data_IF_696983938395
#
_entry.id   IF_696983938395
#
_cell.length_a   1.000
_cell.length_b   1.000
_cell.length_c   1.000
_cell.angle_alpha   90.00
_cell.angle_beta   90.00
_cell.angle_gamma   90.00
#
_symmetry.space_group_name_H-M   'P 1'
#
loop_
_entity.id
_entity.type
_entity.pdbx_description
1 polymer ?
#
# COMPACT_ATOMS: atom_id res chain seq x y z
N UNK A 1 12.37 -27.44 -39.00
CA UNK A 1 13.81 -28.19 -37.68
C UNK A 1 14.46 -27.19 -37.33
N UNK A 2 14.09 -26.62 -35.80
CA UNK A 2 14.99 -25.59 -35.91
C UNK A 2 16.56 -25.59 -35.75
N UNK A 3 17.16 -24.94 -36.55
CA UNK A 3 18.74 -25.43 -36.52
C UNK A 3 19.65 -25.32 -35.33
N UNK A 4 20.47 -26.00 -35.25
CA UNK A 4 21.88 -26.19 -33.97
C UNK A 4 22.23 -24.77 -33.33
N UNK A 5 22.43 -23.98 -34.56
CA UNK A 5 22.45 -22.51 -33.77
C UNK A 5 21.64 -21.47 -33.20
N UNK A 6 20.54 -22.06 -33.49
CA UNK A 6 19.40 -21.07 -32.87
C UNK A 6 19.14 -22.02 -31.84
N UNK A 7 18.93 -23.23 -31.14
CA UNK A 7 19.07 -23.55 -29.88
C UNK A 7 20.01 -23.34 -29.17
N UNK A 8 21.07 -23.09 -29.43
CA UNK A 8 22.06 -22.43 -28.47
C UNK A 8 22.41 -21.34 -28.34
N UNK A 9 21.64 -19.85 -29.52
CA UNK A 9 21.60 -19.17 -29.05
C UNK A 9 20.13 -18.74 -27.90
N UNK A 10 19.45 -19.59 -28.43
CA UNK A 10 18.31 -19.83 -26.96
C UNK A 10 18.37 -20.11 -25.86
N UNK A 11 19.45 -21.22 -25.34
CA UNK A 11 20.26 -21.45 -24.24
C UNK A 11 21.02 -20.80 -24.04
N UNK A 12 21.73 -19.83 -24.68
CA UNK A 12 22.72 -18.83 -24.33
C UNK A 12 21.87 -17.32 -23.44
N UNK A 13 20.48 -16.90 -24.52
CA UNK A 13 19.67 -16.34 -23.51
C UNK A 13 18.87 -16.39 -22.66
N UNK A 14 18.63 -17.83 -22.44
CA UNK A 14 18.34 -18.08 -20.76
C UNK A 14 18.91 -18.17 -20.05
N UNK A 15 20.39 -18.23 -20.28
CA UNK A 15 21.03 -18.28 -19.09
C UNK A 15 21.53 -17.07 -18.42
N UNK A 16 21.18 -15.69 -19.71
CA UNK A 16 21.68 -14.56 -19.13
C UNK A 16 20.80 -14.13 -18.61
N UNK A 17 19.41 -14.48 -18.99
CA UNK A 17 17.92 -13.92 -18.05
C UNK A 17 17.47 -15.05 -17.07
N UNK A 18 18.57 -15.89 -16.52
CA UNK A 18 18.50 -16.68 -15.26
C UNK A 18 19.24 -15.93 -14.22
N UNK A 19 20.26 -15.08 -14.92
CA UNK A 19 21.62 -14.75 -14.22
C UNK A 19 20.90 -13.13 -13.61
N UNK A 20 20.44 -12.25 -14.67
CA UNK A 20 19.51 -11.39 -14.00
C UNK A 20 18.72 -11.78 -13.14
N UNK A 21 17.63 -12.64 -13.56
CA UNK A 21 17.04 -12.67 -12.43
C UNK A 21 17.19 -13.42 -11.04
N UNK A 22 18.36 -14.03 -11.14
CA UNK A 22 18.59 -14.10 -9.73
C UNK A 22 19.62 -12.75 -8.86
N UNK A 23 20.10 -12.09 -9.44
CA UNK A 23 20.36 -11.00 -8.92
C UNK A 23 19.45 -10.17 -8.29
N UNK A 24 17.75 -10.38 -9.59
CA UNK A 24 17.19 -9.46 -8.86
C UNK A 24 16.34 -9.88 -7.61
N UNK A 25 16.75 -11.30 -7.62
CA UNK A 25 15.94 -12.15 -6.35
C UNK A 25 16.43 -12.10 -4.96
N UNK A 26 18.20 -11.86 -5.26
CA UNK A 26 18.89 -10.91 -4.48
C UNK A 26 18.31 -10.00 -3.70
N UNK A 27 18.63 -8.78 -4.63
CA UNK A 27 17.90 -7.31 -3.96
C UNK A 27 16.71 -7.47 -3.50
N UNK A 28 15.86 -8.07 -3.79
CA UNK A 28 14.84 -8.34 -3.80
C UNK A 28 14.31 -8.68 -2.03
N UNK A 29 15.19 -10.14 -2.45
CA UNK A 29 15.28 -10.80 -0.79
C UNK A 29 15.89 -9.44 0.49
N UNK A 30 16.78 -8.83 0.01
CA UNK A 30 17.76 -7.74 0.74
C UNK A 30 16.91 -6.93 1.20
N UNK A 31 16.01 -6.17 0.74
CA UNK A 31 14.91 -5.37 0.68
C UNK A 31 13.87 -5.57 1.50
N UNK A 32 13.38 -7.10 1.04
CA UNK A 32 11.96 -7.43 2.15
C UNK A 32 12.76 -7.81 3.68
N UNK A 33 14.13 -8.53 3.78
CA UNK A 33 14.78 -8.21 4.85
C UNK A 33 14.95 -7.15 6.27
N UNK A 34 15.22 -5.97 5.00
CA UNK A 34 15.53 -4.80 5.67
C UNK A 34 14.16 -4.36 6.01
N UNK A 35 12.69 -4.73 5.34
CA UNK A 35 11.49 -3.75 6.02
C UNK A 35 10.85 -4.93 7.04
N UNK A 36 11.19 -6.02 6.99
CA UNK A 36 10.74 -7.35 8.20
C UNK A 36 11.53 -6.47 9.24
N UNK A 37 12.43 -6.25 9.88
CA UNK A 37 13.24 -6.03 10.51
C UNK A 37 12.65 -4.28 11.17
N UNK A 38 12.18 -3.87 10.03
CA UNK A 38 11.42 -2.22 10.39
C UNK A 38 10.33 -2.46 10.86
N UNK A 39 9.68 -3.57 10.58
CA UNK A 39 8.20 -3.88 11.34
C UNK A 39 8.07 -4.40 12.58
N UNK A 40 9.27 -5.42 12.61
CA UNK A 40 9.36 -6.30 14.14
C UNK A 40 9.81 -5.20 14.95
N UNK A 41 11.11 -3.84 14.86
CA UNK A 41 11.23 -3.12 15.84
C UNK A 41 9.89 -2.14 16.21
N UNK A 42 9.05 -1.99 14.94
CA UNK A 42 8.01 -1.24 15.35
C UNK A 42 6.85 -1.63 15.99
N UNK A 43 6.49 -3.17 15.94
CA UNK A 43 5.33 -3.62 16.05
C UNK A 43 5.15 -3.69 17.92
N UNK A 44 6.24 -3.76 18.79
CA UNK A 44 5.93 -3.79 20.34
C UNK A 44 5.31 -2.00 20.56
N UNK A 45 6.18 -0.65 20.01
CA UNK A 45 5.95 0.12 20.11
C UNK A 45 4.08 0.51 20.11
N UNK A 46 3.76 -0.37 18.46
CA UNK A 46 2.53 -0.25 18.03
C UNK A 46 1.30 -0.81 18.99
N UNK A 47 1.39 -2.01 19.63
CA UNK A 47 1.38 -2.76 20.82
C UNK A 47 1.06 -2.02 21.98
N UNK A 48 1.70 -1.57 22.14
CA UNK A 48 2.05 -0.82 23.68
C UNK A 48 0.91 0.66 23.61
N UNK A 49 1.25 0.94 22.37
CA UNK A 49 0.25 2.10 22.32
C UNK A 49 -1.63 2.37 22.27
N UNK A 50 -1.29 0.79 21.61
CA UNK A 50 -3.50 0.34 21.58
C UNK A 50 -3.26 -0.16 22.85
N UNK A 51 -2.34 -0.77 23.64
CA UNK A 51 -3.05 -0.89 25.24
C UNK A 51 -3.13 0.04 25.81
N UNK A 52 -2.43 0.85 25.82
CA UNK A 52 -2.78 2.83 26.75
C UNK A 52 -3.89 2.94 25.73
N UNK A 53 -3.99 3.46 25.20
CA UNK A 53 -5.30 4.03 24.11
C UNK A 53 -6.42 3.15 24.66
N UNK A 54 -6.46 1.86 24.58
CA UNK A 54 -7.48 1.33 24.89
C UNK A 54 -7.88 1.07 27.05
N UNK A 55 -7.07 1.62 27.01
CA UNK A 55 -7.11 1.28 28.92
C UNK A 55 -7.68 2.87 29.35
N UNK A 56 -7.16 3.55 28.28
CA UNK A 56 -7.61 5.23 28.18
C UNK A 56 -9.02 5.57 27.64
N UNK A 57 -9.03 4.72 27.38
CA UNK A 57 -11.18 5.21 26.69
C UNK A 57 -11.99 4.22 27.27
N UNK A 58 -11.13 3.25 28.29
CA UNK A 58 -12.23 2.49 29.31
C UNK A 58 -12.19 2.99 30.67
N UNK A 59 -11.41 3.56 30.65
CA UNK A 59 -11.80 4.64 32.41
C UNK A 59 -12.62 5.71 31.72
N UNK A 60 -13.49 5.88 32.66
CA UNK A 60 -15.17 7.01 32.81
C UNK A 60 -14.35 7.82 33.06
N UNK A 61 -13.36 8.60 32.66
CA UNK A 61 -13.03 10.16 32.55
C UNK A 61 -13.78 10.69 31.63
N UNK A 62 -14.79 11.92 31.44
CA UNK A 62 -15.31 12.78 31.07
C UNK A 62 -14.31 13.54 29.59
N UNK A 63 -13.82 12.19 28.85
CA UNK A 63 -12.60 13.11 28.26
C UNK A 63 -13.67 13.19 26.68
N UNK A 64 -13.90 14.77 26.44
CA UNK A 64 -14.28 15.11 25.12
C UNK A 64 -13.10 15.22 24.26
N UNK A 65 -12.97 14.72 23.15
CA UNK A 65 -12.20 14.63 21.67
C UNK A 65 -12.67 14.61 20.69
N UNK A 66 -12.51 15.52 20.02
CA UNK A 66 -13.48 15.51 18.69
C UNK A 66 -12.84 14.31 17.82
N UNK A 67 -12.29 13.63 18.28
CA UNK A 67 -12.48 11.79 17.55
C UNK A 67 -13.07 11.21 18.07
N UNK A 68 -13.38 11.63 19.58
CA UNK A 68 -14.42 10.80 19.98
C UNK A 68 -16.13 10.86 20.19
N UNK A 69 -16.30 12.16 19.38
CA UNK A 69 -17.72 12.43 19.09
C UNK A 69 -17.97 11.78 17.86
N UNK A 70 -19.20 11.14 17.99
CA UNK A 70 -19.96 10.57 16.72
C UNK A 70 -20.93 11.81 16.25
N UNK A 71 -20.59 11.71 14.71
CA UNK A 71 -20.96 12.57 13.78
C UNK A 71 -21.73 11.85 12.46
N UNK A 72 -22.46 12.29 12.20
CA UNK A 72 -22.84 12.18 10.85
C UNK A 72 -22.06 12.45 9.61
N UNK A 73 -21.54 10.94 8.88
CA UNK A 73 -20.58 10.45 8.17
C UNK A 73 -21.35 11.50 7.01
N UNK A 74 -20.38 12.91 6.49
CA UNK A 74 -20.54 13.50 5.36
C UNK A 74 -19.50 13.39 4.25
N UNK A 75 -18.51 12.93 4.83
CA UNK A 75 -17.31 12.76 4.26
C UNK A 75 -16.45 11.78 4.44
N UNK A 76 -15.61 10.90 3.41
CA UNK A 76 -14.84 9.62 3.40
C UNK A 76 -13.45 10.03 3.22
N UNK A 77 -12.26 9.69 4.08
CA UNK A 77 -11.05 9.39 3.27
C UNK A 77 -10.82 8.50 3.30
N UNK A 78 -10.16 7.76 2.56
CA UNK A 78 -9.70 6.43 1.96
C UNK A 78 -8.37 6.05 2.05
N UNK A 79 -7.34 5.88 2.65
CA UNK A 79 -5.81 5.60 2.39
C UNK A 79 -5.75 4.50 1.92
N UNK A 80 -5.20 3.96 0.27
CA UNK A 80 -4.97 2.76 -0.36
C UNK A 80 -3.64 2.56 -0.17
N UNK A 81 -3.10 1.26 -0.44
CA UNK A 81 -1.39 0.77 -0.28
C UNK A 81 -1.12 0.01 -1.53
N UNK A 82 -0.53 0.33 -2.23
CA UNK A 82 -0.18 -0.53 -3.36
C UNK A 82 1.76 -1.02 -3.36
N UNK A 83 1.99 -1.37 -4.48
CA UNK A 83 3.52 -1.56 -4.71
C UNK A 83 3.23 -0.92 -5.90
N UNK A 84 4.80 0.05 -6.07
CA UNK A 84 5.25 0.58 -7.57
C UNK A 84 5.23 -0.12 -8.41
N UNK A 85 5.70 -1.82 -8.88
CA UNK A 85 6.00 -2.28 -9.66
C UNK A 85 5.00 -3.74 -9.68
N UNK A 86 4.66 -4.39 -10.80
CA UNK A 86 3.70 -5.37 -11.20
C UNK A 86 4.09 -6.92 -10.99
N UNK A 87 5.22 -6.66 -10.25
CA UNK A 87 6.13 -7.92 -10.16
C UNK A 87 5.29 -8.70 -8.97
N UNK A 88 4.43 -8.12 -8.74
CA UNK A 88 4.08 -9.08 -6.70
C UNK A 88 2.65 -9.84 -6.81
N UNK A 89 2.44 -10.51 -8.32
CA UNK A 89 1.64 -11.39 -8.34
C UNK A 89 0.14 -10.91 -8.44
N UNK A 90 -1.08 -11.40 -7.58
CA UNK A 90 -2.24 -10.73 -7.91
C UNK A 90 -2.28 -9.50 -6.44
N UNK A 91 -1.63 -9.14 -5.86
CA UNK A 91 -1.64 -8.17 -5.09
C UNK A 91 -2.23 -6.90 -5.58
N UNK A 92 -1.78 -6.28 -6.81
CA UNK A 92 -2.32 -4.42 -6.47
C UNK A 92 -3.70 -5.21 -7.22
N UNK A 93 -4.18 -6.53 -7.93
CA UNK A 93 -5.51 -6.62 -8.64
C UNK A 93 -6.55 -6.68 -7.23
N UNK A 94 -5.90 -7.27 -6.55
CA UNK A 94 -7.07 -7.89 -5.24
C UNK A 94 -7.14 -6.19 -3.92
N UNK A 95 -5.99 -5.41 -4.11
CA UNK A 95 -6.36 -3.91 -3.34
C UNK A 95 -7.36 -3.44 -4.29
N UNK A 96 -6.86 -2.82 -5.64
CA UNK A 96 -8.00 -2.73 -6.48
C UNK A 96 -9.02 -3.01 -5.92
N UNK A 97 -9.64 -4.10 -6.26
CA UNK A 97 -10.93 -4.71 -6.09
C UNK A 97 -11.75 -4.83 -4.75
N UNK A 98 -10.65 -4.55 -3.38
CA UNK A 98 -11.15 -4.02 -2.23
C UNK A 98 -11.29 -3.10 -1.94
N UNK A 99 -10.79 -2.18 -2.27
CA UNK A 99 -11.08 -0.40 -3.14
C UNK A 99 -12.25 -0.23 -3.64
N UNK A 100 -12.52 -0.46 -4.53
CA UNK A 100 -13.82 -0.71 -5.28
C UNK A 100 -14.88 -1.05 -4.59
N UNK A 101 -15.05 -2.28 -4.04
CA UNK A 101 -15.82 -3.01 -3.10
C UNK A 101 -16.32 -1.86 -1.76
N UNK A 102 -15.06 -1.32 -1.43
CA UNK A 102 -15.23 -0.36 -0.09
C UNK A 102 -15.89 0.77 -0.24
N UNK A 103 -15.91 1.48 -1.62
CA UNK A 103 -16.20 2.33 -2.08
C UNK A 103 -17.78 2.79 -2.57
N UNK A 104 -18.07 1.31 -2.78
CA UNK A 104 -19.53 0.72 -3.43
C UNK A 104 -20.81 1.17 -1.69
N UNK A 105 -20.00 1.08 -0.70
CA UNK A 105 -20.50 1.17 0.92
C UNK A 105 -20.62 2.74 0.83
N UNK A 106 -20.13 3.27 -0.21
CA UNK A 106 -20.05 5.13 0.14
C UNK A 106 -20.65 5.97 -1.11
N UNK A 107 -21.40 5.26 -2.10
CA UNK A 107 -21.43 5.88 -3.36
C UNK A 107 -22.68 6.84 -2.85
N UNK A 108 -24.14 6.76 -1.83
CA UNK A 108 -24.32 7.66 -1.73
C UNK A 108 -23.92 8.79 -0.77
N UNK A 109 -22.74 9.13 -0.73
CA UNK A 109 -22.28 10.40 -0.45
C UNK A 109 -21.92 11.55 -1.79
N UNK A 110 -21.96 10.60 -3.02
CA UNK A 110 -21.22 11.89 -4.06
C UNK A 110 -20.02 11.16 -4.07
N UNK A 111 -18.64 11.07 -5.07
CA UNK A 111 -17.84 11.33 -5.75
C UNK A 111 -16.96 12.28 -5.02
N UNK A 112 -17.58 13.54 -4.99
CA UNK A 112 -16.68 14.67 -4.52
C UNK A 112 -16.39 14.70 -2.85
N UNK A 113 -17.45 13.71 -2.26
CA UNK A 113 -17.21 13.42 -0.89
C UNK A 113 -16.45 12.76 -0.20
N UNK A 114 -15.97 11.63 -1.33
CA UNK A 114 -15.30 10.69 -0.93
C UNK A 114 -13.33 10.79 -1.52
N UNK A 115 -12.49 11.20 -0.90
CA UNK A 115 -11.41 11.52 -0.51
C UNK A 115 -10.35 9.90 -0.53
N UNK A 116 -9.81 9.73 -1.69
CA UNK A 116 -8.74 8.90 -1.92
C UNK A 116 -7.26 9.31 -2.23
N UNK A 117 -6.28 8.44 -0.98
CA UNK A 117 -5.08 8.81 -1.25
C UNK A 117 -3.94 7.78 -1.62
N UNK A 118 -4.11 7.71 -2.89
CA UNK A 118 -3.43 6.48 -3.00
C UNK A 118 -1.60 6.63 -2.46
N UNK A 119 -1.51 5.47 -2.14
CA UNK A 119 -0.05 5.25 -1.54
C UNK A 119 0.55 4.08 -2.23
N UNK A 120 1.47 4.43 -3.39
CA UNK A 120 2.07 3.50 -4.42
C UNK A 120 1.36 3.96 -6.16
N UNK A 121 1.79 3.71 -7.01
CA UNK A 121 1.95 4.08 -8.43
C UNK A 121 0.48 3.32 -9.05
N UNK A 122 0.21 1.80 -8.35
CA UNK A 122 -0.40 0.88 -8.61
C UNK A 122 -2.19 0.94 -8.25
N UNK A 123 -2.12 1.39 -7.06
CA UNK A 123 -3.33 2.09 -6.39
C UNK A 123 -3.79 3.31 -7.06
N UNK A 124 -2.73 4.45 -7.37
CA UNK A 124 -3.15 5.92 -7.98
C UNK A 124 -3.58 5.59 -9.47
N UNK A 125 -3.07 4.84 -10.16
CA UNK A 125 -3.05 4.30 -11.63
C UNK A 125 -4.84 3.60 -11.59
N UNK A 126 -4.95 2.83 -10.65
CA UNK A 126 -6.35 2.04 -10.72
C UNK A 126 -7.44 3.44 -9.89
N UNK A 127 -7.43 4.10 -9.07
CA UNK A 127 -8.26 5.48 -8.69
C UNK A 127 -8.33 6.33 -10.25
N UNK A 128 -7.81 6.60 -10.77
CA UNK A 128 -7.85 7.12 -12.13
C UNK A 128 -8.76 6.44 -12.81
N UNK A 129 -8.28 5.16 -13.22
CA UNK A 129 -9.51 3.96 -14.18
C UNK A 129 -11.03 4.19 -13.63
N UNK A 130 -11.05 3.75 -12.47
CA UNK A 130 -12.22 4.16 -11.33
C UNK A 130 -13.11 5.36 -11.49
N UNK A 131 -12.38 6.17 -12.51
CA UNK A 131 -13.12 7.57 -12.38
C UNK A 131 -12.85 8.67 -10.90
N UNK A 132 -12.01 8.25 -10.32
CA UNK A 132 -12.23 9.52 -9.13
C UNK A 132 -10.55 10.19 -9.68
N UNK A 133 -10.57 11.30 -8.29
CA UNK A 133 -9.34 12.29 -8.33
C UNK A 133 -8.52 11.89 -7.05
N UNK A 134 -7.45 11.43 -7.42
CA UNK A 134 -6.72 11.29 -6.37
C UNK A 134 -5.79 12.37 -5.54
N UNK A 135 -5.47 12.13 -4.04
CA UNK A 135 -5.60 12.91 -3.34
C UNK A 135 -3.84 13.38 -2.94
N UNK A 136 -3.32 13.64 -3.72
CA UNK A 136 -2.22 13.54 -3.87
C UNK A 136 -1.25 12.45 -4.30
N UNK A 137 -0.25 12.28 -4.25
CA UNK A 137 0.72 10.94 -5.29
C UNK A 137 1.61 10.79 -4.25
N UNK A 138 1.75 9.65 -3.71
CA UNK A 138 2.45 8.96 -2.49
C UNK A 138 3.50 8.02 -2.91
N UNK A 139 3.90 8.03 -4.16
CA UNK A 139 4.76 6.58 -4.41
C UNK A 139 5.88 6.53 -3.88
N UNK A 140 6.40 7.73 -3.50
CA UNK A 140 8.02 7.54 -3.11
C UNK A 140 7.43 7.20 -1.74
N UNK A 141 6.84 7.36 -1.21
CA UNK A 141 6.81 6.52 0.33
C UNK A 141 5.95 5.31 0.39
N UNK A 142 5.39 4.45 -0.51
CA UNK A 142 5.52 3.37 -0.84
C UNK A 142 6.91 2.25 -0.73
N UNK A 143 7.83 3.07 -1.19
CA UNK A 143 9.25 2.38 -1.01
C UNK A 143 10.16 2.99 0.16
N UNK A 144 9.93 4.29 0.08
CA UNK A 144 10.50 4.49 1.07
C UNK A 144 10.47 5.59 2.27
N UNK A 145 9.11 4.93 3.25
CA UNK A 145 8.20 5.57 4.03
C UNK A 145 9.21 6.52 4.83
N UNK A 146 8.35 7.71 5.49
CA UNK A 146 9.08 8.53 6.05
C UNK A 146 8.57 8.83 7.51
N UNK A 147 8.75 9.44 8.62
CA UNK A 147 7.99 9.78 9.73
C UNK A 147 7.22 11.31 8.93
N UNK A 148 7.87 12.06 8.43
CA UNK A 148 7.75 13.44 8.16
C UNK A 148 6.20 13.11 7.04
N UNK A 149 6.55 12.57 5.84
CA UNK A 149 5.39 12.18 5.14
C UNK A 149 4.46 11.34 5.38
N UNK A 150 4.29 10.22 5.98
CA UNK A 150 3.50 10.27 6.98
C UNK A 150 2.59 10.94 7.90
N UNK A 151 3.23 11.67 8.60
CA UNK A 151 2.78 12.70 9.68
C UNK A 151 1.87 14.15 8.39
N UNK A 152 2.17 14.13 7.66
CA UNK A 152 1.77 15.41 6.23
C UNK A 152 0.59 14.76 5.83
N UNK A 153 0.57 13.36 5.87
CA UNK A 153 -0.53 12.94 4.88
C UNK A 153 -1.78 12.83 6.45
N UNK A 154 -1.23 12.14 7.75
CA UNK A 154 -2.48 11.84 8.70
C UNK A 154 -3.28 13.11 9.17
#
# INVERSE_FOLDING_TARGET
>A
MSSLKEVKNRISSVKSTRQITSAMKMVASAKLHKSQGRIENMLPYQRKLNEILTNFLRTDASFESPYTEKRPVTRVAVVAFSSNSSLCGAFNSNVAKMLERALEDYQSLGKENILIYPVGRKVEEAVKKMGYVPQGSYQVMADKPSYVEAYELA
#
